data_IF_322927282764
#
_entry.id   IF_322927282764
#
_cell.length_a   1.000
_cell.length_b   1.000
_cell.length_c   1.000
_cell.angle_alpha   90.00
_cell.angle_beta   90.00
_cell.angle_gamma   90.00
#
_symmetry.space_group_name_H-M   'P 1'
#
loop_
_entity.id
_entity.type
_entity.pdbx_description
1 polymer ?
#
# COMPACT_ATOMS: atom_id res chain seq x y z
N UNK A 1 -0.41 7.56 9.86
CA UNK A 1 1.05 6.98 9.18
C UNK A 1 0.54 5.81 8.70
N UNK A 2 0.24 5.56 7.35
CA UNK A 2 -0.04 4.05 6.36
C UNK A 2 0.95 3.09 6.72
N UNK A 3 0.74 1.79 7.50
CA UNK A 3 1.54 0.74 7.59
C UNK A 3 1.29 -0.64 6.99
N UNK A 4 2.13 -0.78 6.08
CA UNK A 4 1.92 -2.08 5.46
C UNK A 4 2.26 -3.59 6.47
N UNK A 5 1.00 -4.12 6.25
CA UNK A 5 1.19 -5.75 6.70
C UNK A 5 2.21 -6.78 6.38
N UNK A 6 2.45 -7.72 6.90
CA UNK A 6 3.34 -9.09 5.94
C UNK A 6 2.86 -9.68 5.17
N UNK A 7 1.25 -9.72 4.96
CA UNK A 7 0.44 -10.55 4.19
C UNK A 7 1.11 -10.34 2.54
N UNK A 8 1.32 -9.02 1.94
CA UNK A 8 1.72 -8.27 0.81
C UNK A 8 2.93 -8.70 0.57
N UNK A 9 3.74 -8.58 1.48
CA UNK A 9 5.12 -9.00 1.06
C UNK A 9 5.18 -10.71 0.95
N UNK A 10 4.90 -11.37 1.33
CA UNK A 10 4.41 -12.72 1.80
C UNK A 10 3.85 -13.54 -0.05
N UNK A 11 2.58 -12.35 -0.49
CA UNK A 11 1.92 -12.51 -1.71
C UNK A 11 3.09 -12.34 -2.76
N UNK A 12 3.75 -11.57 -2.38
CA UNK A 12 5.28 -10.83 -3.84
C UNK A 12 6.31 -12.05 -3.74
N UNK A 13 6.47 -12.41 -2.70
CA UNK A 13 7.55 -13.52 -2.29
C UNK A 13 7.40 -14.65 -3.04
N UNK A 14 5.99 -15.05 -2.92
CA UNK A 14 5.45 -16.49 -3.44
C UNK A 14 5.52 -16.51 -4.67
N UNK A 15 4.43 -15.46 -5.41
CA UNK A 15 4.65 -15.04 -6.50
C UNK A 15 5.40 -14.71 -7.81
N UNK A 16 6.55 -14.26 -6.97
CA UNK A 16 7.47 -13.28 -8.07
C UNK A 16 7.03 -12.14 -8.39
N UNK A 17 6.10 -11.85 -7.99
CA UNK A 17 5.05 -10.01 -8.98
C UNK A 17 5.87 -9.01 -7.26
N UNK A 18 6.47 -7.88 -8.36
CA UNK A 18 6.92 -6.51 -7.52
C UNK A 18 5.34 -6.06 -6.85
N UNK A 19 5.78 -5.07 -5.77
CA UNK A 19 4.85 -4.27 -5.12
C UNK A 19 4.73 -3.49 -5.94
N UNK A 20 3.61 -2.96 -6.36
CA UNK A 20 3.75 -1.71 -6.54
C UNK A 20 2.62 -0.83 -6.12
N UNK A 21 4.02 0.45 -4.50
CA UNK A 21 3.45 0.80 -4.10
C UNK A 21 2.22 2.91 -5.17
N UNK A 22 0.96 2.44 -4.54
CA UNK A 22 0.13 3.60 -4.91
C UNK A 22 -0.71 3.86 -4.24
N UNK A 23 -0.80 5.30 -3.87
CA UNK A 23 -1.26 6.58 -3.52
C UNK A 23 -2.54 7.13 -4.47
N UNK A 24 -3.61 7.60 -3.76
CA UNK A 24 -4.93 7.90 -4.71
C UNK A 24 -5.34 9.19 -3.18
N UNK A 25 -5.65 10.37 -3.96
CA UNK A 25 -6.16 11.09 -2.95
C UNK A 25 -7.18 11.73 -3.84
N UNK A 26 -8.65 12.34 -3.35
CA UNK A 26 -9.58 12.99 -3.84
C UNK A 26 -9.52 14.37 -3.48
N UNK A 27 -10.06 15.52 -3.67
CA UNK A 27 -10.48 16.07 -2.85
C UNK A 27 -12.39 16.57 -2.61
N UNK A 28 -12.88 15.45 -2.93
CA UNK A 28 -14.60 15.51 -2.91
C UNK A 28 -14.65 14.19 -2.43
N UNK A 29 -14.19 13.73 -1.18
CA UNK A 29 -14.76 12.46 -0.43
C UNK A 29 -15.27 12.61 0.89
N UNK A 30 -15.96 11.75 1.33
CA UNK A 30 -16.50 11.28 2.44
C UNK A 30 -16.59 10.35 3.14
N UNK A 31 -15.63 10.41 4.44
CA UNK A 31 -14.97 9.37 5.16
C UNK A 31 -16.05 8.41 6.23
N UNK A 32 -16.29 7.23 6.03
CA UNK A 32 -17.27 6.80 7.11
C UNK A 32 -16.92 6.52 8.29
N UNK A 33 -16.84 7.68 9.02
CA UNK A 33 -16.10 7.50 10.64
C UNK A 33 -16.78 6.36 11.61
N UNK A 34 -18.19 6.18 11.23
CA UNK A 34 -18.57 5.04 11.89
C UNK A 34 -18.10 3.74 11.50
N UNK A 35 -17.18 3.52 10.55
CA UNK A 35 -17.10 2.03 10.16
C UNK A 35 -14.82 1.54 10.63
N UNK A 36 -15.10 0.68 11.32
CA UNK A 36 -14.31 0.28 11.79
C UNK A 36 -12.78 0.51 11.10
N UNK A 37 -12.57 0.75 9.62
CA UNK A 37 -12.11 0.67 8.61
C UNK A 37 -11.68 1.88 7.92
N UNK A 38 -12.43 2.87 8.49
CA UNK A 38 -12.60 4.21 8.12
C UNK A 38 -12.80 4.75 6.42
N UNK A 39 -13.51 3.70 5.99
CA UNK A 39 -13.68 3.51 4.74
C UNK A 39 -14.19 4.65 3.95
N UNK A 40 -13.47 5.20 2.79
CA UNK A 40 -13.20 6.19 1.90
C UNK A 40 -14.28 6.66 0.86
N UNK A 41 -15.30 7.14 0.80
CA UNK A 41 -15.59 7.28 -1.08
C UNK A 41 -15.50 8.66 -1.66
N UNK A 42 -15.40 8.43 -2.42
CA UNK A 42 -14.86 9.15 -3.78
C UNK A 42 -16.04 9.74 -4.51
N UNK A 43 -16.11 11.02 -4.56
CA UNK A 43 -17.54 11.92 -5.00
C UNK A 43 -17.56 12.15 -5.90
N UNK A 44 -18.13 12.40 -6.79
CA UNK A 44 -18.10 12.82 -8.22
C UNK A 44 -17.64 14.26 -8.64
N UNK A 45 -17.29 14.73 -9.46
CA UNK A 45 -16.59 16.14 -9.99
C UNK A 45 -16.00 16.68 -8.60
N UNK A 46 -14.99 16.17 -8.28
CA UNK A 46 -13.91 16.57 -7.64
C UNK A 46 -12.53 16.12 -8.68
N UNK A 47 -11.61 16.97 -8.04
CA UNK A 47 -9.82 16.62 -8.43
C UNK A 47 -9.69 15.04 -7.75
N UNK A 48 -9.08 14.67 -8.67
CA UNK A 48 -7.76 13.31 -8.34
C UNK A 48 -6.08 13.64 -8.46
N UNK A 49 -5.66 12.82 -7.12
CA UNK A 49 -3.95 13.01 -8.14
C UNK A 49 -4.09 11.16 -7.53
N UNK A 50 -3.06 10.57 -8.17
CA UNK A 50 -2.34 9.38 -8.39
C UNK A 50 -1.09 9.28 -8.15
N UNK A 51 -0.09 8.65 -6.82
CA UNK A 51 1.39 8.69 -7.33
C UNK A 51 1.66 6.96 -7.59
N UNK A 52 2.28 6.80 -8.19
CA UNK A 52 3.31 5.31 -8.02
C UNK A 52 3.92 5.62 -8.18
N UNK A 53 4.77 4.51 -6.77
CA UNK A 53 6.25 5.02 -6.48
C UNK A 53 6.59 3.41 -7.16
N UNK A 54 8.21 3.50 -6.87
CA UNK A 54 8.75 2.31 -7.70
C UNK A 54 7.97 0.79 -7.02
N UNK A 55 8.92 0.10 -7.90
CA UNK A 55 8.09 -1.15 -7.38
C UNK A 55 9.40 -2.11 -6.46
N UNK A 56 8.26 -2.28 -5.52
CA UNK A 56 9.31 -2.95 -4.05
C UNK A 56 9.40 -4.76 -4.70
N UNK A 57 10.58 -5.50 -4.85
CA UNK A 57 10.82 -6.25 -5.11
C UNK A 57 11.27 -7.62 -3.49
N UNK A 58 10.35 -8.61 -3.96
CA UNK A 58 10.78 -9.26 -2.64
C UNK A 58 11.39 -10.73 -3.14
N UNK A 59 12.52 -11.19 -2.45
CA UNK A 59 13.29 -12.12 -2.97
C UNK A 59 12.58 -13.46 -2.87
N UNK A 60 12.71 -14.71 -3.59
CA UNK A 60 11.79 -15.59 -3.19
C UNK A 60 12.36 -16.66 -2.15
N UNK A 61 13.70 -16.17 -2.13
CA UNK A 61 14.21 -16.73 -0.96
C UNK A 61 14.52 -16.23 0.63
N UNK A 62 13.90 -15.00 0.60
CA UNK A 62 13.86 -14.33 1.68
C UNK A 62 13.61 -14.95 2.94
N UNK A 63 13.77 -14.46 4.19
CA UNK A 63 13.96 -15.24 5.16
C UNK A 63 12.88 -14.31 6.53
N UNK A 64 12.59 -14.08 7.50
CA UNK A 64 11.57 -13.68 8.18
C UNK A 64 12.04 -11.59 7.95
N UNK A 65 13.77 -11.86 8.78
CA UNK A 65 14.36 -10.32 8.33
C UNK A 65 14.05 -9.68 7.60
N UNK A 66 14.66 -10.26 6.48
CA UNK A 66 14.25 -9.81 4.30
C UNK A 66 12.88 -9.37 4.42
N UNK A 67 12.02 -9.98 5.12
CA UNK A 67 10.42 -9.82 5.04
C UNK A 67 9.81 -8.69 5.73
N UNK A 68 10.66 -8.42 7.06
CA UNK A 68 10.30 -7.04 7.78
C UNK A 68 10.96 -6.32 7.14
N UNK A 69 12.46 -6.00 6.37
CA UNK A 69 12.85 -5.37 5.53
C UNK A 69 12.12 -4.52 4.32
N UNK A 70 11.59 -5.52 3.86
CA UNK A 70 11.02 -5.61 2.76
C UNK A 70 9.35 -5.05 3.22
N UNK A 71 8.36 -5.27 4.01
CA UNK A 71 7.24 -4.64 4.81
C UNK A 71 7.84 -2.88 4.81
N UNK A 72 9.01 -2.84 5.78
CA UNK A 72 9.27 -1.15 5.95
C UNK A 72 9.17 -0.49 5.26
N UNK A 73 9.93 -0.88 3.84
CA UNK A 73 10.56 -0.28 2.65
C UNK A 73 9.05 -0.17 1.75
N UNK A 74 7.83 -0.59 1.93
CA UNK A 74 6.89 -0.69 1.89
C UNK A 74 6.44 0.69 1.89
N UNK A 75 6.08 -0.24 3.69
CA UNK A 75 5.68 0.89 4.11
C UNK A 75 6.16 2.34 3.79
N UNK A 76 7.52 2.91 4.26
CA UNK A 76 8.40 4.35 3.67
C UNK A 76 7.92 4.65 2.26
N UNK A 77 7.47 3.26 0.88
CA UNK A 77 7.19 4.45 0.07
C UNK A 77 5.71 4.88 -0.34
N UNK A 78 5.27 4.67 0.78
CA UNK A 78 3.62 4.94 0.84
C UNK A 78 3.25 6.08 1.55
N UNK A 79 4.85 6.35 2.69
CA UNK A 79 4.47 7.88 3.72
C UNK A 79 5.19 8.98 2.90
#
# INVERSE_FOLDING_TARGET
PRDAGLGIVLLARLSGRPILPSAIATSRRKVLEKSWDKTTINLPFGRSAVIVGPPVFVPADADDAEMERKRQEVTASLN
#
